data_IF_213303919870
#
_entry.id   IF_213303919870
#
_cell.length_a   1.000
_cell.length_b   1.000
_cell.length_c   1.000
_cell.angle_alpha   90.00
_cell.angle_beta   90.00
_cell.angle_gamma   90.00
#
_symmetry.space_group_name_H-M   'P 1'
#
loop_
_entity.id
_entity.type
_entity.pdbx_description
1 polymer ?
#
# COMPACT_ATOMS: atom_id res chain seq x y z
N UNK A 1 10.25 10.64 12.67
CA UNK A 1 12.20 10.31 12.39
C UNK A 1 12.48 11.81 12.27
N UNK A 2 13.70 12.17 13.06
CA UNK A 2 14.43 13.27 12.63
C UNK A 2 14.73 13.57 11.32
N UNK A 3 14.87 12.71 10.24
CA UNK A 3 15.36 12.47 8.83
C UNK A 3 14.72 12.81 7.97
N UNK A 4 13.34 12.90 8.21
CA UNK A 4 12.28 12.82 7.34
C UNK A 4 12.42 12.08 5.70
N UNK A 5 13.02 11.13 6.60
CA UNK A 5 12.72 10.06 5.39
C UNK A 5 11.49 9.12 5.43
N UNK A 6 11.17 8.78 4.29
CA UNK A 6 9.91 7.68 4.43
C UNK A 6 10.85 6.33 4.50
N UNK A 7 10.39 5.78 5.72
CA UNK A 7 10.61 4.29 6.34
C UNK A 7 9.96 2.90 5.92
N UNK A 8 8.57 3.15 5.30
CA UNK A 8 8.10 1.95 4.44
C UNK A 8 8.75 1.66 3.53
N UNK A 9 8.18 0.34 3.37
CA UNK A 9 8.90 -0.18 1.95
C UNK A 9 7.74 -0.18 0.39
N UNK A 10 6.81 0.96 0.79
CA UNK A 10 5.77 1.52 -0.49
C UNK A 10 5.59 2.52 -0.26
N UNK A 11 5.78 3.51 -0.58
CA UNK A 11 5.33 4.65 -0.64
C UNK A 11 3.86 5.09 -1.11
N UNK A 12 3.13 5.23 -0.63
CA UNK A 12 1.07 5.47 -1.03
C UNK A 12 1.26 6.20 -1.96
N UNK A 13 0.44 6.24 -3.20
CA UNK A 13 0.15 7.05 -4.45
C UNK A 13 -0.27 8.38 -4.08
N UNK A 14 -0.81 9.31 -2.92
CA UNK A 14 -1.32 10.01 -2.44
C UNK A 14 0.56 10.86 -1.88
N UNK A 15 1.40 10.28 -1.14
CA UNK A 15 2.76 10.68 -1.62
C UNK A 15 3.33 11.40 -2.56
N UNK A 16 3.73 10.36 -3.37
CA UNK A 16 4.24 10.22 -4.71
C UNK A 16 3.79 11.39 -5.46
N UNK A 17 2.37 11.93 -5.79
CA UNK A 17 1.68 13.26 -6.41
C UNK A 17 2.53 14.44 -5.84
N UNK A 18 2.48 13.96 -4.64
CA UNK A 18 2.28 15.31 -3.70
C UNK A 18 3.77 16.53 -4.44
N UNK A 19 3.28 17.58 -4.82
CA UNK A 19 1.88 18.15 -4.28
C UNK A 19 0.65 18.22 -5.03
N UNK A 20 1.12 17.90 -5.81
CA UNK A 20 0.03 17.80 -7.52
C UNK A 20 -1.70 17.19 -6.58
N UNK A 21 -2.50 17.57 -7.17
CA UNK A 21 -3.82 16.55 -7.11
C UNK A 21 -5.03 16.80 -8.27
N UNK A 22 -5.65 15.99 -8.61
CA UNK A 22 -6.89 16.47 -9.26
C UNK A 22 -8.25 16.61 -8.55
N UNK A 23 -8.62 18.03 -8.72
CA UNK A 23 -9.72 18.61 -8.57
C UNK A 23 -10.60 19.01 -8.90
N UNK A 24 -12.09 18.20 -8.53
CA UNK A 24 -13.05 18.76 -9.23
C UNK A 24 -14.04 19.68 -9.06
N UNK A 25 -13.96 20.57 -9.87
CA UNK A 25 -14.70 21.65 -10.27
C UNK A 25 -16.46 21.40 -10.42
N UNK A 26 -16.67 21.72 -9.62
CA UNK A 26 -18.32 21.89 -9.20
C UNK A 26 -19.14 23.44 -9.97
N UNK A 27 -20.49 22.89 -10.72
CA UNK A 27 -20.91 21.97 -10.98
C UNK A 27 -20.51 21.49 -12.22
N UNK A 28 -19.44 21.61 -12.50
CA UNK A 28 -19.14 20.77 -14.50
C UNK A 28 -18.78 19.38 -13.99
N UNK A 29 -18.33 19.19 -12.86
CA UNK A 29 -17.45 17.84 -12.75
C UNK A 29 -16.24 17.90 -13.48
N UNK A 30 -15.47 18.45 -14.12
CA UNK A 30 -14.11 18.81 -14.85
C UNK A 30 -13.53 18.77 -13.62
N UNK A 31 -12.28 17.76 -14.22
CA UNK A 31 -10.93 17.23 -13.59
C UNK A 31 -10.08 18.69 -13.68
N UNK A 32 -9.61 19.19 -12.40
CA UNK A 32 -8.58 20.91 -12.84
C UNK A 32 -7.23 20.08 -12.47
N UNK A 33 -5.85 20.01 -12.45
CA UNK A 33 -4.83 20.19 -11.86
C UNK A 33 -4.47 20.66 -10.86
N UNK A 34 -4.50 20.61 -9.65
CA UNK A 34 -4.15 21.68 -8.65
C UNK A 34 -2.65 21.38 -8.35
N UNK A 35 -2.49 21.93 -7.45
CA UNK A 35 -1.42 21.62 -6.41
C UNK A 35 -0.94 22.93 -5.34
N UNK A 36 -0.84 22.29 -4.03
CA UNK A 36 -0.40 22.82 -3.09
C UNK A 36 0.79 23.80 -2.81
N UNK A 37 -0.08 25.44 -2.92
CA UNK A 37 1.42 26.64 -3.17
C UNK A 37 1.61 26.59 -1.94
N UNK A 38 1.45 26.67 -0.97
CA UNK A 38 2.40 26.36 0.61
C UNK A 38 3.36 25.01 0.74
N UNK A 39 3.08 24.50 -0.55
CA UNK A 39 4.71 23.49 0.03
C UNK A 39 5.91 23.94 -0.33
N UNK A 40 5.85 24.88 -1.04
CA UNK A 40 7.18 25.76 -1.22
C UNK A 40 8.04 24.57 -2.79
N UNK A 41 7.03 23.15 -2.22
CA UNK A 41 8.02 22.93 -4.09
C UNK A 41 7.69 23.29 -5.52
N UNK A 42 6.80 23.95 -6.21
CA UNK A 42 6.32 24.85 -6.79
C UNK A 42 6.55 26.21 -6.83
N UNK A 43 7.51 26.41 -7.14
CA UNK A 43 8.51 27.73 -7.49
C UNK A 43 8.54 28.45 -9.17
N UNK A 44 8.48 29.23 -8.99
CA UNK A 44 8.64 30.11 -10.10
C UNK A 44 10.32 30.81 -10.57
N UNK A 45 11.31 30.18 -8.93
CA UNK A 45 12.71 30.02 -9.13
C UNK A 45 13.19 29.01 -9.50
N UNK A 46 13.96 28.89 -10.45
CA UNK A 46 14.08 27.66 -11.28
C UNK A 46 16.10 27.35 -10.51
N UNK A 47 15.99 26.46 -9.86
CA UNK A 47 17.25 26.25 -9.55
C UNK A 47 17.36 24.80 -10.09
N UNK A 48 18.86 24.38 -9.43
CA UNK A 48 19.96 23.34 -10.26
C UNK A 48 18.85 21.95 -10.53
N UNK A 49 18.58 21.57 -9.88
CA UNK A 49 18.00 20.66 -9.53
C UNK A 49 16.23 20.46 -9.71
N UNK A 50 16.00 21.87 -10.62
CA UNK A 50 14.45 21.67 -10.73
C UNK A 50 13.70 21.35 -11.88
N UNK A 51 12.63 21.21 -12.02
CA UNK A 51 12.10 20.40 -13.60
C UNK A 51 11.17 21.13 -13.52
N UNK A 52 10.92 21.93 -15.06
CA UNK A 52 9.82 23.02 -15.14
C UNK A 52 8.50 21.71 -15.97
N UNK A 53 7.55 22.94 -15.66
CA UNK A 53 6.08 22.39 -15.69
C UNK A 53 5.54 22.71 -16.73
N UNK A 54 6.12 23.77 -17.39
CA UNK A 54 5.65 23.68 -19.19
C UNK A 54 6.75 24.38 -19.70
N UNK A 55 6.81 24.51 -20.72
CA UNK A 55 7.78 24.71 -22.02
C UNK A 55 7.69 26.24 -22.07
N UNK A 56 8.74 26.60 -23.10
CA UNK A 56 8.99 28.07 -23.30
C UNK A 56 7.86 28.78 -24.55
N UNK A 57 6.94 27.63 -24.91
CA UNK A 57 5.80 28.02 -25.94
C UNK A 57 4.55 27.75 -25.03
N UNK A 58 4.48 27.35 -23.56
CA UNK A 58 3.46 27.52 -22.53
C UNK A 58 2.74 26.21 -23.29
N UNK A 59 3.20 24.95 -23.84
CA UNK A 59 2.71 23.56 -23.72
C UNK A 59 3.13 22.86 -22.11
N UNK A 60 2.81 21.91 -22.06
CA UNK A 60 2.67 21.25 -20.88
C UNK A 60 3.97 20.65 -20.94
N UNK A 61 5.37 20.77 -20.31
CA UNK A 61 6.61 19.58 -20.66
C UNK A 61 6.55 18.29 -20.21
N UNK A 62 7.15 17.27 -20.89
CA UNK A 62 6.75 15.84 -20.52
C UNK A 62 7.11 15.37 -18.96
N UNK A 63 7.78 16.04 -17.87
CA UNK A 63 7.09 16.00 -16.89
C UNK A 63 5.86 16.13 -15.94
N UNK A 64 5.48 17.44 -16.49
CA UNK A 64 4.15 17.74 -16.29
C UNK A 64 2.95 16.85 -16.40
N UNK A 65 3.23 16.55 -18.22
CA UNK A 65 2.61 15.43 -18.71
C UNK A 65 2.51 14.16 -18.15
N UNK A 66 3.77 13.47 -17.21
CA UNK A 66 3.90 12.24 -16.65
C UNK A 66 2.84 11.61 -15.44
N UNK A 67 3.12 13.29 -14.81
CA UNK A 67 2.25 13.49 -13.36
C UNK A 67 1.18 14.15 -13.46
N UNK A 68 0.01 14.04 -15.04
CA UNK A 68 -1.37 14.25 -15.37
C UNK A 68 -1.47 12.59 -15.66
N UNK A 69 -0.89 12.31 -16.35
CA UNK A 69 -0.68 10.47 -16.42
C UNK A 69 -0.94 9.83 -15.78
N UNK A 70 0.07 10.14 -14.11
CA UNK A 70 -0.16 9.25 -12.84
C UNK A 70 -1.45 9.60 -12.44
N UNK A 71 -1.63 11.03 -11.69
CA UNK A 71 -2.90 11.03 -11.47
C UNK A 71 -4.19 10.80 -12.21
N UNK A 72 -4.57 10.68 -13.28
CA UNK A 72 -5.54 10.25 -14.14
C UNK A 72 -5.43 8.35 -14.13
N UNK A 73 -3.89 7.97 -14.00
CA UNK A 73 -4.37 6.66 -13.43
C UNK A 73 -4.73 5.84 -12.22
N UNK A 74 -4.44 7.14 -11.34
CA UNK A 74 -4.62 6.65 -9.87
C UNK A 74 -6.42 6.72 -9.65
N UNK A 75 -6.85 7.96 -10.40
CA UNK A 75 -8.40 8.65 -10.37
C UNK A 75 -9.36 7.23 -10.65
N UNK A 76 -9.12 6.16 -12.01
CA UNK A 76 -9.60 5.63 -12.43
C UNK A 76 -9.54 4.23 -12.01
N UNK A 77 -8.26 3.77 -11.01
CA UNK A 77 -7.94 2.81 -10.44
C UNK A 77 -9.34 2.87 -8.81
N UNK A 78 -8.97 4.21 -8.60
CA UNK A 78 -10.25 5.01 -7.59
C UNK A 78 -11.21 4.55 -7.89
N UNK A 79 -12.41 4.56 -8.81
CA UNK A 79 -13.26 4.97 -9.17
C UNK A 79 -14.07 2.78 -9.96
N UNK A 80 -12.99 1.92 -9.78
CA UNK A 80 -12.88 0.64 -9.50
C UNK A 80 -12.74 0.23 -8.18
N UNK A 81 -12.37 1.06 -7.37
CA UNK A 81 -12.15 0.50 -5.98
C UNK A 81 -13.39 0.49 -5.77
N UNK A 82 -14.15 1.95 -5.68
CA UNK A 82 -15.41 2.22 -5.35
C UNK A 82 -16.48 1.31 -5.98
N UNK A 83 -16.53 0.96 -6.63
CA UNK A 83 -17.20 -0.13 -7.67
C UNK A 83 -17.45 -1.65 -6.74
N UNK A 84 -16.05 -1.86 -6.42
CA UNK A 84 -15.77 -3.65 -6.23
C UNK A 84 -16.07 -3.20 -4.46
N UNK A 85 -16.07 -1.98 -3.99
CA UNK A 85 -16.80 -1.68 -2.62
C UNK A 85 -18.20 -1.51 -2.20
N UNK A 86 -18.82 -0.81 -2.89
CA UNK A 86 -20.14 -0.87 -3.17
C UNK A 86 -20.71 -2.64 -3.53
N UNK A 87 -20.23 -3.26 -4.50
CA UNK A 87 -20.40 -4.68 -4.31
C UNK A 87 -20.35 -5.35 -3.15
N UNK A 88 -19.34 -4.93 -2.59
CA UNK A 88 -19.02 -5.88 -1.20
C UNK A 88 -19.93 -5.31 0.38
N UNK A 89 -20.07 -4.22 0.30
CA UNK A 89 -21.28 -3.88 0.52
C UNK A 89 -22.71 -4.39 0.45
N UNK A 90 -23.04 -4.35 -0.99
CA UNK A 90 -24.38 -5.33 -0.84
C UNK A 90 -24.04 -6.57 -0.95
N UNK A 91 -23.32 -7.67 -0.64
CA UNK A 91 -23.26 -8.33 -0.03
C UNK A 91 -23.19 -8.73 1.37
N UNK A 92 -22.96 -7.71 2.14
CA UNK A 92 -22.54 -7.31 3.38
C UNK A 92 -21.70 -7.90 3.98
N UNK A 93 -19.92 -7.80 2.89
CA UNK A 93 -18.73 -8.72 3.58
C UNK A 93 -18.32 -7.95 4.29
N UNK A 94 -18.81 -6.71 5.00
CA UNK A 94 -17.74 -5.85 6.14
C UNK A 94 -18.55 -6.32 7.14
N UNK A 95 -17.32 -5.75 8.12
CA UNK A 95 -17.56 -6.65 10.13
C UNK A 95 -17.01 -5.45 10.52
N UNK A 96 -17.24 -4.48 11.64
CA UNK A 96 -16.63 -3.48 12.19
C UNK A 96 -15.37 -4.34 12.40
N UNK A 97 -14.22 -3.28 12.22
CA UNK A 97 -12.79 -4.11 13.20
C UNK A 97 -12.43 -2.95 14.61
N UNK A 98 -12.75 -3.72 15.44
CA UNK A 98 -12.13 -3.28 16.86
C UNK A 98 -10.66 -3.67 17.02
N UNK A 99 -9.93 -2.30 16.33
CA UNK A 99 -8.18 -2.40 16.26
C UNK A 99 -7.70 -2.25 17.61
N UNK A 100 -7.44 -2.62 18.60
CA UNK A 100 -6.15 -2.68 19.96
C UNK A 100 -5.19 -1.97 19.19
N UNK A 101 -4.15 -1.13 19.90
CA UNK A 101 -3.06 -0.93 19.71
C UNK A 101 -2.66 -0.32 21.00
N UNK A 102 -1.87 -0.48 21.33
CA UNK A 102 -0.57 -0.42 22.22
C UNK A 102 0.22 1.00 22.09
N UNK A 103 -0.19 2.07 22.62
CA UNK A 103 0.82 3.32 22.98
C UNK A 103 1.57 3.56 24.05
N UNK A 104 3.19 3.25 24.30
CA UNK A 104 3.60 3.86 25.34
C UNK A 104 2.97 3.08 26.90
N UNK A 105 2.32 1.84 26.42
CA UNK A 105 1.61 1.15 27.31
C UNK A 105 0.22 0.96 28.39
N UNK A 106 -0.43 2.08 27.18
CA UNK A 106 -1.61 2.22 27.09
C UNK A 106 -2.14 1.52 26.28
N UNK A 107 -3.50 0.61 26.26
CA UNK A 107 -3.92 0.53 25.20
C UNK A 107 -5.46 1.15 24.85
N UNK A 108 -5.25 1.43 23.39
CA UNK A 108 -6.41 2.11 22.28
C UNK A 108 -6.26 1.35 21.76
N UNK A 109 -8.08 1.96 22.05
CA UNK A 109 -9.25 1.05 20.75
C UNK A 109 -9.14 2.07 19.59
N UNK A 110 -9.09 2.07 18.67
CA UNK A 110 -8.94 2.77 17.05
C UNK A 110 -10.47 1.94 16.88
N UNK A 111 -11.17 3.33 16.35
CA UNK A 111 -12.35 2.57 16.12
C UNK A 111 -12.92 3.09 14.41
N UNK A 112 -14.05 2.83 13.95
CA UNK A 112 -14.58 3.33 12.70
C UNK A 112 -13.73 2.61 11.36
N UNK A 113 -12.64 1.45 11.70
CA UNK A 113 -12.39 0.58 10.61
C UNK A 113 -13.49 -0.57 10.29
N UNK A 114 -13.43 -0.59 9.46
CA UNK A 114 -14.06 -1.67 9.17
C UNK A 114 -12.95 -3.12 8.41
N UNK A 115 -13.20 -3.95 8.60
CA UNK A 115 -12.40 -5.19 7.75
C UNK A 115 -13.72 -6.21 6.64
N UNK A 116 -12.86 -6.79 5.50
CA UNK A 116 -13.70 -8.10 4.93
C UNK A 116 -13.85 -8.98 5.94
N UNK A 117 -15.03 -9.34 6.26
CA UNK A 117 -15.44 -11.20 6.77
C UNK A 117 -15.29 -12.12 6.12
N UNK A 118 -14.38 -13.08 6.70
CA UNK A 118 -13.78 -14.30 5.70
C UNK A 118 -15.15 -15.52 5.50
N UNK A 119 -15.92 -15.07 7.04
CA UNK A 119 -17.25 -15.99 7.07
C UNK A 119 -18.26 -16.24 6.61
N UNK A 120 -18.15 -14.41 6.58
CA UNK A 120 -19.42 -13.89 5.43
C UNK A 120 -18.52 -14.44 3.78
N UNK A 121 -17.60 -13.95 3.33
CA UNK A 121 -16.90 -14.34 2.33
C UNK A 121 -17.36 -16.24 1.78
N UNK A 122 -17.13 -16.68 2.53
CA UNK A 122 -17.41 -18.10 2.97
C UNK A 122 -18.67 -18.82 2.96
N UNK A 123 -19.56 -18.09 3.36
CA UNK A 123 -20.78 -18.35 3.10
C UNK A 123 -21.97 -17.61 1.86
N UNK A 124 -21.38 -17.07 0.65
CA UNK A 124 -21.51 -16.50 0.25
C UNK A 124 -22.11 -17.84 -0.89
N UNK A 125 -23.48 -17.44 -1.53
CA UNK A 125 -24.39 -18.41 -2.88
C UNK A 125 -22.78 -18.45 -4.20
N UNK A 126 -22.93 -19.47 -4.71
CA UNK A 126 -22.29 -19.68 -5.65
C UNK A 126 -21.89 -18.41 -6.87
N UNK A 127 -23.26 -18.11 -7.07
CA UNK A 127 -23.48 -16.78 -7.84
C UNK A 127 -22.47 -15.47 -7.64
N UNK A 128 -22.73 -15.24 -6.17
CA UNK A 128 -22.81 -14.09 -5.92
C UNK A 128 -20.81 -14.09 -5.59
N UNK A 129 -20.26 -15.23 -5.61
CA UNK A 129 -19.26 -15.44 -5.51
C UNK A 129 -18.05 -15.37 -6.98
N UNK A 130 -19.23 -16.01 -7.99
CA UNK A 130 -18.74 -15.87 -9.55
C UNK A 130 -18.84 -14.77 -9.81
N UNK A 131 -19.95 -13.80 -9.42
CA UNK A 131 -19.81 -12.09 -9.42
C UNK A 131 -18.60 -11.79 -9.40
N UNK A 132 -18.31 -11.71 -7.85
CA UNK A 132 -17.03 -11.41 -7.12
C UNK A 132 -15.62 -11.30 -8.16
N UNK A 133 -15.54 -12.61 -8.63
CA UNK A 133 -14.67 -13.17 -9.73
C UNK A 133 -14.61 -12.32 -11.10
N UNK A 134 -15.76 -12.20 -11.66
CA UNK A 134 -16.03 -11.41 -12.96
C UNK A 134 -15.74 -10.04 -12.29
N UNK A 135 -16.05 -9.65 -11.66
CA UNK A 135 -16.04 -8.04 -11.59
C UNK A 135 -14.18 -7.68 -10.92
N UNK A 136 -13.23 -8.58 -11.03
CA UNK A 136 -12.19 -8.74 -10.81
C UNK A 136 -11.84 -8.27 -8.86
N UNK A 137 -12.81 -8.39 -8.11
CA UNK A 137 -12.98 -8.05 -6.39
C UNK A 137 -12.00 -9.22 -5.73
N UNK A 138 -11.85 -10.32 -6.23
CA UNK A 138 -11.24 -11.26 -5.40
C UNK A 138 -10.07 -10.86 -4.74
N UNK A 139 -9.03 -10.48 -5.91
CA UNK A 139 -7.64 -10.06 -5.70
C UNK A 139 -8.04 -8.73 -4.48
N UNK A 140 -8.81 -7.92 -4.49
CA UNK A 140 -8.72 -7.13 -3.44
C UNK A 140 -8.54 -7.80 -2.19
N UNK A 141 -10.12 -8.41 -2.23
CA UNK A 141 -9.67 -8.80 -1.39
C UNK A 141 -9.44 -10.29 -0.36
N UNK A 142 -8.61 -10.89 -1.48
CA UNK A 142 -7.02 -12.13 -0.42
C UNK A 142 -6.14 -10.37 -0.26
N UNK A 143 -5.97 -9.26 -1.30
CA UNK A 143 -5.07 -8.56 -0.69
C UNK A 143 -5.35 -8.24 0.52
N UNK A 144 -6.48 -7.36 1.00
CA UNK A 144 -6.82 -7.01 2.11
C UNK A 144 -6.45 -8.01 2.96
N UNK A 145 -6.79 -9.66 2.74
CA UNK A 145 -6.60 -10.68 4.39
C UNK A 145 -4.84 -10.96 3.99
N UNK A 146 -4.10 -10.56 3.22
CA UNK A 146 -3.03 -10.88 3.46
C UNK A 146 -2.56 -9.55 3.94
N UNK A 147 -2.63 -7.95 4.08
CA UNK A 147 -2.39 -6.51 4.46
C UNK A 147 -2.85 -7.07 6.06
N UNK A 148 -3.65 -7.89 6.26
CA UNK A 148 -4.09 -8.16 7.97
C UNK A 148 -2.89 -8.50 8.42
N UNK A 149 -1.93 -9.57 8.09
CA UNK A 149 -0.83 -10.31 8.03
C UNK A 149 0.38 -9.15 8.26
N UNK A 150 0.85 -7.98 8.03
CA UNK A 150 1.55 -7.06 7.70
C UNK A 150 1.40 -6.18 8.72
N UNK A 151 -0.09 -5.88 9.46
CA UNK A 151 -0.65 -4.79 10.23
C UNK A 151 0.77 -5.24 11.66
N UNK A 152 1.35 -5.91 12.08
CA UNK A 152 2.08 -5.70 13.35
C UNK A 152 3.20 -5.20 12.69
N UNK A 153 4.29 -5.00 11.27
CA UNK A 153 5.24 -4.40 11.43
C UNK A 153 5.11 -2.82 11.20
N UNK A 154 3.39 -2.32 10.97
CA UNK A 154 3.45 -1.09 11.58
C UNK A 154 3.23 -0.33 12.46
N UNK A 155 2.75 -1.63 13.81
CA UNK A 155 2.64 -1.41 15.25
C UNK A 155 4.16 -0.91 15.34
N UNK A 156 5.20 -2.01 15.21
CA UNK A 156 6.59 -2.19 15.14
C UNK A 156 7.54 -1.34 14.58
N UNK A 157 7.29 -0.84 14.02
CA UNK A 157 7.82 0.54 13.78
C UNK A 157 7.86 1.87 14.14
N UNK A 158 6.71 2.08 14.75
CA UNK A 158 6.35 2.94 15.63
C UNK A 158 6.48 3.13 17.27
N UNK A 159 7.56 2.17 17.48
CA UNK A 159 7.86 1.93 18.83
C UNK A 159 9.78 2.49 18.81
N UNK A 160 9.74 3.47 19.72
CA UNK A 160 11.18 3.92 19.81
C UNK A 160 12.66 3.62 20.12
N UNK A 161 12.39 2.49 19.68
CA UNK A 161 13.30 1.60 19.92
C UNK A 161 13.61 0.32 18.49
N UNK A 162 13.09 0.38 17.51
CA UNK A 162 12.51 -0.18 16.53
C UNK A 162 13.49 -0.79 15.72
N UNK A 163 14.71 -0.14 15.81
CA UNK A 163 15.40 -0.26 14.74
C UNK A 163 16.26 -1.63 15.18
N UNK A 164 16.23 -1.98 16.41
CA UNK A 164 16.46 -3.85 16.86
C UNK A 164 15.80 -5.09 16.55
N UNK A 165 14.61 -4.54 16.37
CA UNK A 165 13.97 -5.67 16.19
C UNK A 165 13.25 -5.96 14.62
N UNK A 166 14.01 -5.02 13.63
CA UNK A 166 14.16 -5.45 11.94
C UNK A 166 14.80 -6.45 11.31
N UNK A 167 16.02 -5.31 12.17
CA UNK A 167 17.54 -6.48 12.02
C UNK A 167 17.40 -7.44 12.28
N UNK A 168 16.72 -8.17 13.44
CA UNK A 168 17.16 -9.48 14.39
C UNK A 168 15.62 -10.08 13.56
N UNK A 169 14.63 -9.83 12.79
CA UNK A 169 14.01 -10.88 11.94
C UNK A 169 14.26 -10.87 10.49
N UNK A 170 15.53 -10.20 10.22
CA UNK A 170 15.73 -10.47 8.63
C UNK A 170 17.26 -11.25 9.29
N UNK A 171 18.07 -11.39 10.19
CA UNK A 171 19.16 -11.93 10.92
C UNK A 171 18.50 -13.88 11.22
N UNK A 172 17.48 -13.34 11.49
CA UNK A 172 17.02 -15.15 12.25
C UNK A 172 16.34 -15.78 10.59
N UNK A 173 16.09 -14.81 9.50
CA UNK A 173 15.19 -15.19 8.26
C UNK A 173 16.92 -15.46 7.71
N UNK A 174 17.83 -15.46 7.60
CA UNK A 174 19.20 -15.50 6.84
C UNK A 174 19.57 -17.08 7.80
N UNK A 175 19.43 -16.92 9.00
CA UNK A 175 20.38 -18.20 9.89
C UNK A 175 19.44 -19.51 9.54
N UNK A 176 18.04 -18.98 9.12
CA UNK A 176 17.06 -20.26 9.06
C UNK A 176 17.58 -20.88 7.33
N UNK A 177 17.67 -20.36 6.44
CA UNK A 177 18.02 -20.24 5.20
C UNK A 177 19.31 -20.94 5.46
N UNK A 178 20.16 -20.43 6.02
CA UNK A 178 21.43 -20.93 6.15
C UNK A 178 21.64 -22.44 6.71
N UNK A 179 20.77 -22.79 7.82
CA UNK A 179 20.33 -24.06 8.42
C UNK A 179 19.89 -25.05 7.65
N UNK A 180 18.96 -24.38 6.88
CA UNK A 180 18.05 -25.09 5.99
C UNK A 180 18.97 -25.46 4.55
N UNK A 181 19.80 -24.43 3.98
CA UNK A 181 20.94 -25.05 2.86
C UNK A 181 22.15 -26.03 3.84
N UNK A 182 22.21 -26.12 4.91
CA UNK A 182 23.59 -26.97 5.56
C UNK A 182 22.95 -28.54 5.68
N UNK A 183 21.57 -28.66 5.87
CA UNK A 183 20.79 -29.62 6.38
C UNK A 183 20.87 -30.16 4.92
N UNK A 184 20.65 -29.27 3.99
CA UNK A 184 19.92 -30.23 2.83
C UNK A 184 21.49 -31.12 2.02
N UNK A 185 22.57 -29.90 2.49
CA UNK A 185 23.64 -30.63 1.71
C UNK A 185 24.23 -31.98 2.89
N UNK A 186 24.31 -31.96 3.86
CA UNK A 186 24.58 -32.32 5.02
C UNK A 186 23.92 -34.25 4.20
N UNK A 187 22.73 -33.97 4.12
CA UNK A 187 21.94 -35.50 3.38
C UNK A 187 22.44 -35.63 2.33
N UNK A 188 22.83 -34.76 1.49
CA UNK A 188 23.03 -35.35 0.47
C UNK A 188 24.20 -36.00 0.09
N UNK A 189 24.87 -35.38 0.92
CA UNK A 189 26.54 -36.31 1.40
C UNK A 189 26.52 -37.62 2.22
N UNK A 190 25.43 -37.64 3.04
CA UNK A 190 25.11 -38.72 3.99
C UNK A 190 24.34 -39.98 2.84
N UNK A 191 23.69 -39.57 2.43
CA UNK A 191 23.27 -40.37 0.75
C UNK A 191 24.22 -40.27 -0.58
N UNK A 192 25.00 -40.15 -0.57
CA UNK A 192 26.51 -40.13 -1.43
C UNK A 192 27.65 -41.22 -0.97
N UNK A 193 27.27 -41.65 0.65
CA UNK A 193 28.27 -42.00 1.36
C UNK A 193 27.65 -43.36 1.71
N UNK A 194 26.55 -44.05 1.45
CA UNK A 194 25.68 -44.99 1.58
C UNK A 194 25.69 -46.23 0.28
N UNK A 195 26.24 -45.66 -0.83
CA UNK A 195 26.03 -46.09 -1.95
C UNK A 195 27.45 -46.96 -2.49
N UNK A 196 27.97 -47.21 -1.71
CA UNK A 196 29.28 -48.20 -1.63
C UNK A 196 28.98 -49.30 -1.08
#
# INVERSE_FOLDING_TARGET
NSSLHWTGGYMPATYRCYPFALLTEKPSEKKILGFDAASGIVTVNFGENSKRLFEDDGTNSEHLNGIIKFLNAIETKRQHTLEALETLNSYNLFEEWELKVSNNGKAENIKGLWKISKDKLDALDPKEFTHLREIGSLQMIYGHFVSLFTLRNLIVANEPNSNKGTQTLVDRTKERQEKASKQSVDNLVQDLLLDD
#
